data_IF_742839622222
#
_entry.id   IF_742839622222
#
_cell.length_a   1.000
_cell.length_b   1.000
_cell.length_c   1.000
_cell.angle_alpha   90.00
_cell.angle_beta   90.00
_cell.angle_gamma   90.00
#
_symmetry.space_group_name_H-M   'P 1'
#
loop_
_entity.id
_entity.type
_entity.pdbx_description
1 polymer ?
#
# COMPACT_ATOMS: atom_id res chain seq x y z
N UNK A 1 42.90 23.28 -46.48
CA UNK A 1 44.09 22.36 -46.47
C UNK A 1 45.24 23.47 -45.58
N UNK A 2 45.00 23.06 -44.07
CA UNK A 2 46.10 23.48 -43.10
C UNK A 2 45.39 23.02 -41.86
N UNK A 3 46.42 22.00 -41.29
CA UNK A 3 45.82 21.67 -40.01
C UNK A 3 46.76 22.12 -38.54
N UNK A 4 46.60 23.10 -37.60
CA UNK A 4 47.95 22.67 -36.49
C UNK A 4 46.98 22.33 -35.04
N UNK A 5 47.01 21.65 -34.46
CA UNK A 5 46.13 21.09 -32.96
C UNK A 5 47.24 22.11 -32.01
N UNK A 6 46.72 22.93 -30.94
CA UNK A 6 47.37 22.86 -29.25
C UNK A 6 46.16 22.95 -28.52
N UNK A 7 46.39 22.27 -27.01
CA UNK A 7 45.53 21.94 -26.27
C UNK A 7 45.81 23.38 -25.22
N UNK A 8 44.73 22.62 -24.13
CA UNK A 8 44.82 22.89 -22.43
C UNK A 8 43.84 23.57 -22.55
N UNK A 9 43.30 24.07 -21.36
CA UNK A 9 43.28 23.82 -20.17
C UNK A 9 42.07 23.75 -19.02
N UNK A 10 41.58 22.50 -17.94
CA UNK A 10 40.84 22.88 -17.17
C UNK A 10 40.93 23.62 -16.00
N UNK A 11 40.12 24.42 -15.99
CA UNK A 11 40.37 25.11 -14.75
C UNK A 11 39.84 24.88 -14.05
N UNK A 12 40.49 24.23 -12.58
CA UNK A 12 40.20 24.04 -11.02
C UNK A 12 39.31 25.15 -10.36
N UNK A 13 39.15 25.15 -9.97
CA UNK A 13 38.07 26.17 -8.95
C UNK A 13 37.76 25.83 -7.27
N UNK A 14 39.37 26.19 -6.90
CA UNK A 14 39.27 25.35 -5.33
C UNK A 14 39.28 26.79 -4.44
N UNK A 15 38.84 26.70 -2.98
CA UNK A 15 39.45 26.82 -1.92
C UNK A 15 38.04 27.92 -0.60
N UNK A 16 38.01 27.28 0.70
CA UNK A 16 38.90 27.21 1.38
C UNK A 16 37.99 26.39 2.69
N UNK A 17 38.47 24.71 2.65
CA UNK A 17 38.64 24.28 3.76
C UNK A 17 38.24 25.42 5.25
N UNK A 18 37.97 24.83 6.42
CA UNK A 18 37.71 25.40 7.51
C UNK A 18 36.66 24.87 8.48
N UNK A 19 35.98 23.93 9.19
CA UNK A 19 37.45 23.54 10.31
C UNK A 19 36.93 22.26 11.57
N UNK A 20 37.65 21.25 11.58
CA UNK A 20 37.17 20.55 12.80
C UNK A 20 36.52 21.53 13.99
N UNK A 21 35.16 20.75 14.92
CA UNK A 21 34.85 20.88 15.85
C UNK A 21 34.13 19.64 16.56
N UNK A 22 34.84 18.59 17.61
CA UNK A 22 34.12 17.83 18.15
C UNK A 22 33.99 18.91 19.44
N UNK A 23 32.63 18.23 20.23
CA UNK A 23 33.15 17.84 21.49
C UNK A 23 31.39 17.76 21.95
N UNK A 24 31.05 16.37 22.49
CA UNK A 24 30.33 16.31 24.17
C UNK A 24 29.08 15.73 23.73
N UNK A 25 28.81 14.88 23.85
CA UNK A 25 26.80 14.85 24.53
C UNK A 25 27.57 14.49 26.15
N UNK A 26 26.14 15.47 26.70
CA UNK A 26 26.28 15.25 28.18
C UNK A 26 24.28 14.67 28.41
N UNK A 27 24.41 13.70 29.39
CA UNK A 27 23.52 13.35 29.54
C UNK A 27 22.56 13.78 30.04
N UNK A 28 21.26 13.71 29.54
CA UNK A 28 19.91 13.89 29.98
C UNK A 28 19.19 12.86 31.31
N UNK A 29 20.20 12.75 32.59
CA UNK A 29 18.44 11.90 33.67
C UNK A 29 17.75 12.97 34.09
N UNK A 30 16.22 12.53 33.71
CA UNK A 30 15.18 13.15 33.82
C UNK A 30 13.84 12.19 33.63
N UNK A 31 13.46 11.51 34.77
CA UNK A 31 12.25 10.49 34.98
C UNK A 31 11.18 11.62 34.91
N UNK A 32 10.91 11.66 33.85
CA UNK A 32 9.59 12.34 34.51
C UNK A 32 7.99 11.24 33.96
N UNK A 33 7.52 10.92 34.81
CA UNK A 33 6.57 10.07 34.58
C UNK A 33 5.60 9.78 33.36
N UNK A 34 5.51 9.15 32.13
CA UNK A 34 4.05 8.93 31.69
C UNK A 34 3.07 8.55 31.87
N UNK A 35 2.58 9.49 32.69
CA UNK A 35 1.01 8.58 32.78
C UNK A 35 0.24 8.06 31.96
N UNK A 36 0.44 6.70 31.92
CA UNK A 36 -0.60 6.66 30.74
C UNK A 36 -1.64 6.83 30.58
N UNK A 37 -1.66 7.49 28.88
CA UNK A 37 -2.90 7.33 28.15
C UNK A 37 -3.21 7.07 27.35
N UNK A 38 -2.72 5.71 26.98
CA UNK A 38 -3.00 4.70 26.39
C UNK A 38 -4.19 3.62 26.97
N UNK A 39 -5.04 3.73 28.30
CA UNK A 39 -5.41 3.05 29.03
C UNK A 39 -7.01 3.24 28.42
N UNK A 40 -7.54 4.18 27.48
CA UNK A 40 -8.79 4.49 27.13
C UNK A 40 -9.05 3.56 26.08
N UNK A 41 -9.53 2.11 26.22
CA UNK A 41 -10.28 1.50 24.96
C UNK A 41 -11.04 2.27 24.03
N UNK A 42 -10.68 2.84 22.70
CA UNK A 42 -11.74 2.79 22.21
C UNK A 42 -13.00 2.81 22.10
N UNK A 43 -14.30 3.38 22.39
CA UNK A 43 -15.43 3.39 22.73
C UNK A 43 -16.24 2.91 21.49
N UNK A 44 -17.19 2.01 21.45
CA UNK A 44 -17.56 1.50 20.50
C UNK A 44 -18.17 2.35 19.31
N UNK A 45 -18.03 3.30 18.83
CA UNK A 45 -18.02 4.39 17.88
C UNK A 45 -16.92 3.82 16.90
N UNK A 46 -17.37 3.58 15.79
CA UNK A 46 -18.47 3.93 14.27
C UNK A 46 -18.40 2.80 13.53
N UNK A 47 -18.86 1.82 13.95
CA UNK A 47 -19.38 0.83 12.91
C UNK A 47 -20.55 1.29 11.98
N UNK A 48 -19.84 1.87 10.60
CA UNK A 48 -20.15 2.67 9.52
C UNK A 48 -22.00 1.88 9.19
N UNK A 49 -23.03 2.44 9.74
CA UNK A 49 -24.40 1.77 8.99
C UNK A 49 -24.90 1.74 7.79
N UNK A 50 -24.57 2.15 6.73
CA UNK A 50 -24.93 2.82 5.88
C UNK A 50 -24.50 1.25 4.91
N UNK A 51 -25.45 0.30 4.18
CA UNK A 51 -25.49 -1.00 3.85
C UNK A 51 -26.36 -0.65 2.55
N UNK A 52 -26.54 0.75 1.72
CA UNK A 52 -26.62 0.10 -0.30
C UNK A 52 -25.22 -0.06 -0.39
N UNK A 53 -25.15 -0.66 -1.40
CA UNK A 53 -24.01 -0.66 -2.54
C UNK A 53 -23.15 0.42 -2.76
N UNK A 54 -22.04 0.31 -1.93
CA UNK A 54 -20.73 0.91 -2.88
C UNK A 54 -20.68 1.05 -3.79
N UNK A 55 -20.51 2.61 -5.10
CA UNK A 55 -20.48 2.00 -6.09
C UNK A 55 -18.85 3.20 -6.49
N UNK A 56 -18.31 2.61 -6.96
CA UNK A 56 -17.17 3.94 -7.49
C UNK A 56 -17.15 3.69 -8.70
N UNK A 57 -18.09 5.05 -10.01
CA UNK A 57 -17.44 4.76 -11.33
C UNK A 57 -16.28 5.61 -12.07
N UNK A 58 -15.89 6.36 -10.84
CA UNK A 58 -14.21 7.48 -11.21
C UNK A 58 -14.92 8.25 -12.40
N UNK A 59 -16.46 8.50 -12.80
CA UNK A 59 -16.73 10.29 -13.71
C UNK A 59 -16.45 11.20 -13.40
N UNK A 60 -16.56 11.02 -11.63
CA UNK A 60 -16.34 12.44 -10.27
C UNK A 60 -14.94 12.31 -10.20
N UNK A 61 -13.96 11.59 -10.71
CA UNK A 61 -12.18 11.66 -10.34
C UNK A 61 -12.28 10.19 -9.80
N UNK A 62 -10.88 10.80 -8.85
CA UNK A 62 -10.52 9.31 -7.98
C UNK A 62 -11.53 8.48 -7.23
N UNK A 63 -12.49 9.53 -6.56
CA UNK A 63 -12.71 9.24 -5.35
C UNK A 63 -12.52 9.12 -3.84
N UNK A 64 -11.27 9.26 -4.14
CA UNK A 64 -10.44 9.12 -2.93
C UNK A 64 -9.72 7.92 -2.84
N UNK A 65 -9.93 7.18 -3.76
CA UNK A 65 -8.34 6.01 -3.99
C UNK A 65 -7.17 6.31 -4.40
N UNK A 66 -6.33 5.85 -4.10
CA UNK A 66 -4.73 6.13 -4.81
C UNK A 66 -4.35 5.10 -5.35
N UNK A 67 -3.50 5.56 -6.25
CA UNK A 67 -2.45 5.13 -6.85
C UNK A 67 -0.92 4.63 -6.37
N UNK A 68 -0.79 3.72 -5.96
CA UNK A 68 0.71 2.72 -5.62
C UNK A 68 0.54 3.41 -3.96
N UNK A 69 1.80 3.87 -3.80
CA UNK A 69 1.71 4.31 -2.61
C UNK A 69 2.16 5.73 -2.46
N UNK A 70 1.09 6.26 -2.23
CA UNK A 70 1.12 8.10 -1.67
C UNK A 70 1.02 8.86 -3.78
N UNK A 71 0.74 7.75 -4.48
CA UNK A 71 0.78 8.45 -5.72
C UNK A 71 -0.99 9.23 -6.03
N UNK A 72 -1.35 10.56 -6.50
CA UNK A 72 -2.46 10.48 -7.18
C UNK A 72 -2.86 9.18 -7.96
N UNK A 73 -4.04 8.79 -7.87
CA UNK A 73 -4.72 8.18 -8.97
C UNK A 73 -5.42 8.82 -10.24
N UNK A 74 -4.05 8.36 -11.59
CA UNK A 74 -4.76 8.93 -12.71
C UNK A 74 -6.04 8.34 -13.25
N UNK A 75 -6.91 9.37 -13.70
CA UNK A 75 -8.65 9.42 -13.65
C UNK A 75 -8.93 9.84 -14.75
N UNK A 76 -9.04 9.08 -16.13
CA UNK A 76 -9.62 9.54 -17.86
C UNK A 76 -10.97 8.48 -18.16
N UNK A 77 -11.85 9.83 -18.56
CA UNK A 77 -13.00 9.26 -19.12
C UNK A 77 -13.78 7.83 -17.88
N UNK A 78 -14.16 8.34 -17.07
CA UNK A 78 -14.30 6.96 -15.90
C UNK A 78 -13.77 6.01 -15.37
N UNK A 79 -12.28 6.45 -16.07
CA UNK A 79 -11.04 4.75 -15.49
C UNK A 79 -10.59 5.41 -14.78
N UNK A 80 -9.98 4.43 -14.05
CA UNK A 80 -8.67 4.96 -13.18
C UNK A 80 -7.68 3.96 -14.13
N UNK A 81 -6.13 4.46 -14.33
CA UNK A 81 -5.46 3.79 -14.88
C UNK A 81 -3.76 3.72 -13.67
N UNK A 82 -3.96 2.48 -13.27
CA UNK A 82 -2.60 1.88 -12.73
C UNK A 82 -1.43 1.75 -13.34
N UNK A 83 -0.45 2.73 -13.54
CA UNK A 83 0.63 2.44 -14.33
C UNK A 83 1.87 1.87 -13.52
N UNK A 84 2.07 0.38 -14.46
CA UNK A 84 3.45 0.15 -13.61
C UNK A 84 4.75 0.75 -14.43
N UNK A 85 5.99 0.59 -13.76
CA UNK A 85 6.24 -0.40 -12.41
C UNK A 85 5.33 0.17 -11.27
N UNK A 86 5.22 -0.31 -10.54
CA UNK A 86 4.38 -0.27 -8.94
C UNK A 86 4.98 0.05 -8.02
N UNK A 87 4.72 0.35 -6.57
CA UNK A 87 5.37 0.36 -5.43
C UNK A 87 5.64 -0.74 -5.00
N UNK A 88 7.05 -1.78 -5.16
CA UNK A 88 7.10 -2.78 -4.08
C UNK A 88 6.92 -2.10 -3.07
N UNK A 89 6.56 -2.60 -2.00
CA UNK A 89 6.17 -2.94 -0.61
C UNK A 89 6.97 -4.34 -0.29
N UNK A 90 7.54 -3.80 0.64
CA UNK A 90 8.67 -4.64 1.86
C UNK A 90 8.00 -5.08 2.85
N UNK A 91 6.93 -3.96 3.45
CA UNK A 91 6.30 -4.43 5.12
C UNK A 91 6.40 -5.29 5.63
N UNK A 92 5.44 -6.69 4.27
CA UNK A 92 5.60 -8.07 4.70
C UNK A 92 6.19 -8.81 4.09
N UNK A 93 7.40 -8.29 4.01
CA UNK A 93 9.00 -9.13 3.66
C UNK A 93 8.89 -10.60 4.23
N UNK A 94 9.78 -11.59 3.96
CA UNK A 94 10.36 -12.55 5.38
C UNK A 94 10.68 -12.14 6.15
N UNK A 95 10.20 -12.13 7.66
CA UNK A 95 9.30 -13.71 8.04
C UNK A 95 7.94 -12.88 7.58
N UNK A 96 7.62 -12.13 7.35
CA UNK A 96 5.89 -12.23 6.74
C UNK A 96 5.78 -13.04 5.29
N UNK A 97 4.82 -13.23 4.57
CA UNK A 97 3.84 -13.59 3.42
C UNK A 97 4.99 -13.54 2.32
N UNK A 98 5.54 -11.85 1.68
CA UNK A 98 6.53 -11.77 1.13
C UNK A 98 6.28 -10.31 0.47
N UNK A 99 7.01 -10.15 -0.83
CA UNK A 99 7.16 -9.08 -0.68
C UNK A 99 5.69 -8.88 -2.11
N UNK A 100 4.66 -7.25 -2.05
CA UNK A 100 3.53 -7.26 -2.99
C UNK A 100 4.08 -5.90 -4.11
N UNK A 101 2.51 -5.54 -4.94
CA UNK A 101 2.87 -4.27 -5.62
C UNK A 101 1.51 -3.76 -5.33
N UNK A 102 1.27 -2.18 -4.87
CA UNK A 102 0.15 -2.03 -4.64
C UNK A 102 0.05 -1.12 -5.75
N UNK A 103 -0.97 -1.63 -6.44
CA UNK A 103 -1.78 -0.92 -7.48
C UNK A 103 -2.82 0.54 -7.09
N UNK A 104 -3.77 0.62 -6.95
CA UNK A 104 -4.99 0.89 -5.84
C UNK A 104 -5.43 0.89 -5.09
N UNK A 105 -5.31 1.71 -4.19
CA UNK A 105 -6.10 1.83 -2.73
C UNK A 105 -7.20 3.03 -1.90
N UNK A 106 -8.45 2.39 -0.91
CA UNK A 106 -8.50 4.05 -0.39
C UNK A 106 -9.10 3.36 1.06
N UNK A 107 -8.84 4.03 1.68
CA UNK A 107 -9.25 4.15 3.25
C UNK A 107 -10.97 4.08 3.36
N UNK A 108 -10.89 3.63 4.24
CA UNK A 108 -12.65 2.88 4.88
C UNK A 108 -12.79 3.56 5.85
N UNK A 109 -12.01 4.43 6.44
CA UNK A 109 -13.20 5.61 7.79
C UNK A 109 -11.67 6.90 7.59
N UNK A 110 -12.21 8.23 8.42
CA UNK A 110 -12.02 9.03 7.65
C UNK A 110 -10.75 9.10 9.33
N UNK A 111 -10.62 8.48 10.46
CA UNK A 111 -9.59 9.19 11.15
C UNK A 111 -8.20 8.82 10.68
N UNK A 112 -7.77 7.92 9.85
CA UNK A 112 -6.42 7.75 9.28
C UNK A 112 -5.77 8.59 8.41
N UNK A 113 -6.92 9.36 7.39
CA UNK A 113 -6.49 9.97 6.89
C UNK A 113 -6.53 12.40 7.46
N UNK A 114 -7.66 11.89 8.03
CA UNK A 114 -7.34 13.11 8.79
C UNK A 114 -6.68 13.61 10.10
N UNK A 115 -5.70 12.53 10.35
CA UNK A 115 -4.95 12.72 11.36
C UNK A 115 -3.64 13.52 10.49
N UNK A 116 -2.81 14.39 11.38
CA UNK A 116 -2.18 15.57 10.85
C UNK A 116 -0.34 14.81 11.19
N UNK A 117 -0.26 13.59 10.50
CA UNK A 117 0.83 13.38 10.49
C UNK A 117 1.34 13.55 9.11
N UNK A 118 3.17 13.39 9.15
CA UNK A 118 4.00 13.66 8.45
C UNK A 118 3.59 12.51 6.90
N UNK A 119 3.03 11.48 6.96
CA UNK A 119 3.10 10.72 6.35
C UNK A 119 1.37 11.19 5.53
N UNK A 120 0.37 12.04 6.01
CA UNK A 120 -0.38 12.24 5.39
C UNK A 120 -0.69 13.76 4.51
N UNK A 121 0.24 14.48 5.36
CA UNK A 121 1.08 15.77 4.26
C UNK A 121 1.26 15.31 3.23
N UNK A 122 1.88 14.59 2.82
CA UNK A 122 2.31 14.32 1.64
C UNK A 122 1.35 13.04 0.52
N UNK A 123 0.23 12.88 0.63
CA UNK A 123 -0.30 12.50 0.44
C UNK A 123 -1.03 13.21 -0.80
N UNK A 124 -1.40 12.98 -2.07
CA UNK A 124 -2.11 14.00 -3.11
C UNK A 124 -3.61 14.79 -2.42
N UNK A 125 -4.51 13.88 -1.80
CA UNK A 125 -5.42 14.64 -1.12
C UNK A 125 -5.63 13.33 0.29
N UNK A 126 -6.72 14.09 1.17
CA UNK A 126 -7.28 13.03 2.34
C UNK A 126 -8.33 12.89 2.01
N UNK A 127 -8.75 12.08 1.42
CA UNK A 127 -10.37 11.81 1.19
C UNK A 127 -9.94 10.31 1.33
N UNK A 128 -11.95 9.75 1.00
CA UNK A 128 -12.19 8.40 0.64
C UNK A 128 -13.85 8.91 0.71
N UNK A 129 -14.10 8.67 -0.71
CA UNK A 129 -15.67 8.60 -0.81
C UNK A 129 -16.69 7.61 0.07
N UNK A 130 -15.82 6.35 0.12
CA UNK A 130 -16.43 5.29 1.15
C UNK A 130 -16.36 5.98 2.39
N UNK A 131 -15.56 6.50 3.18
CA UNK A 131 -15.52 6.84 4.54
C UNK A 131 -16.52 7.87 4.60
N UNK A 132 -16.31 9.10 3.57
CA UNK A 132 -17.01 10.32 3.83
C UNK A 132 -18.82 10.02 3.89
N UNK A 133 -19.30 9.37 2.98
CA UNK A 133 -20.83 8.85 2.82
C UNK A 133 -21.00 7.61 4.26
N UNK A 134 -20.15 7.26 4.60
CA UNK A 134 -20.50 6.25 5.69
C UNK A 134 -21.03 5.01 5.06
N UNK A 135 -20.37 4.32 4.19
CA UNK A 135 -20.39 3.10 3.92
C UNK A 135 -19.95 2.43 5.31
N UNK A 136 -20.51 0.74 4.64
CA UNK A 136 -20.68 0.01 6.33
C UNK A 136 -18.75 -0.63 6.07
N UNK A 137 -18.22 -0.69 6.82
CA UNK A 137 -16.91 -1.37 7.03
C UNK A 137 -16.78 -2.30 7.61
N UNK A 138 -18.17 -3.25 8.00
CA UNK A 138 -18.49 -5.01 8.23
C UNK A 138 -18.63 -4.66 6.56
N UNK A 139 -17.21 -5.78 6.21
CA UNK A 139 -17.43 -6.42 4.89
C UNK A 139 -18.06 -7.68 5.06
N UNK A 140 -18.34 -8.69 5.94
CA UNK A 140 -18.18 -10.05 6.41
C UNK A 140 -19.39 -10.10 5.08
N UNK A 141 -18.82 -11.33 4.63
CA UNK A 141 -19.98 -12.04 3.18
C UNK A 141 -20.04 -10.83 1.91
N UNK A 142 -19.95 -9.44 2.06
CA UNK A 142 -19.41 -8.94 1.14
C UNK A 142 -19.27 -9.13 -0.32
N UNK A 143 -19.82 -9.09 -1.39
CA UNK A 143 -19.76 -9.34 -2.88
C UNK A 143 -19.39 -7.73 -2.93
N UNK A 144 -17.54 -7.89 -3.80
CA UNK A 144 -16.81 -6.96 -4.46
C UNK A 144 -16.79 -7.38 -5.68
N UNK A 145 -17.06 -6.31 -6.41
CA UNK A 145 -17.71 -6.38 -8.16
C UNK A 145 -16.79 -5.32 -8.15
N UNK A 146 -15.96 -6.07 -9.34
CA UNK A 146 -14.75 -4.72 -10.30
C UNK A 146 -14.90 -4.87 -11.82
N UNK A 147 -15.30 -4.17 -12.43
CA UNK A 147 -15.11 -4.01 -14.09
C UNK A 147 -13.75 -3.60 -14.22
N UNK A 148 -13.14 -4.30 -15.02
CA UNK A 148 -11.63 -4.33 -15.31
C UNK A 148 -10.96 -4.90 -16.14
N UNK A 149 -9.81 -4.54 -16.80
CA UNK A 149 -8.52 -4.78 -17.73
C UNK A 149 -7.64 -4.74 -17.86
N UNK A 150 -6.72 -5.06 -18.42
CA UNK A 150 -5.56 -4.76 -18.45
C UNK A 150 -4.42 -5.18 -19.78
N UNK A 151 -3.34 -4.96 -19.45
CA UNK A 151 -1.89 -5.84 -20.46
C UNK A 151 -0.72 -5.82 -19.74
N UNK A 152 -0.07 -6.84 -19.35
CA UNK A 152 1.42 -6.20 -18.93
C UNK A 152 1.98 -7.74 -19.24
N UNK A 153 3.26 -7.53 -18.12
CA UNK A 153 4.21 -8.55 -17.58
C UNK A 153 3.59 -9.22 -16.35
N UNK A 154 2.91 -9.64 -15.67
CA UNK A 154 2.62 -9.95 -14.39
C UNK A 154 3.39 -10.93 -13.82
N UNK A 155 4.41 -11.73 -14.66
CA UNK A 155 5.19 -12.89 -14.05
C UNK A 155 3.84 -13.93 -13.32
N UNK A 156 4.36 -14.57 -12.06
CA UNK A 156 3.84 -15.50 -11.00
C UNK A 156 2.42 -14.21 -10.46
N UNK A 157 2.63 -13.26 -10.20
CA UNK A 157 1.68 -12.38 -9.33
C UNK A 157 0.11 -12.56 -9.16
N UNK A 158 -0.36 -12.48 -8.81
CA UNK A 158 -1.77 -12.12 -9.05
C UNK A 158 -2.62 -11.25 -8.73
N UNK A 159 -3.68 -10.78 -9.40
CA UNK A 159 -4.10 -9.35 -8.76
C UNK A 159 -5.57 -9.99 -7.79
N UNK A 160 -5.01 -9.66 -6.86
CA UNK A 160 -6.02 -9.77 -5.36
C UNK A 160 -6.59 -8.68 -4.71
N UNK A 161 -7.41 -8.79 -3.73
CA UNK A 161 -7.92 -7.90 -2.61
C UNK A 161 -7.47 -8.20 -1.47
N UNK A 162 -6.59 -6.67 -1.17
CA UNK A 162 -6.26 -7.03 0.38
C UNK A 162 -6.84 -6.09 0.84
N UNK A 163 -7.71 -6.45 2.41
CA UNK A 163 -8.54 -5.82 3.20
C UNK A 163 -7.24 -5.42 4.50
N UNK A 164 -7.10 -4.69 5.31
CA UNK A 164 -6.57 -3.88 6.28
C UNK A 164 -7.58 -3.05 7.71
N UNK A 165 -6.85 -4.19 8.98
CA UNK A 165 -7.96 -3.51 9.51
C UNK A 165 -6.98 -3.14 11.06
N UNK A 166 -7.21 -2.78 12.16
CA UNK A 166 -6.63 -2.48 13.29
C UNK A 166 -7.77 -3.65 14.13
N UNK A 167 -7.04 -4.10 15.02
CA UNK A 167 -8.09 -5.33 15.57
C UNK A 167 -7.15 -4.76 17.06
N UNK A 168 -7.58 -5.11 18.58
CA UNK A 168 -6.85 -5.34 19.72
C UNK A 168 -5.63 -5.88 19.86
N UNK A 169 -5.02 -6.50 18.76
CA UNK A 169 -3.94 -7.63 18.76
C UNK A 169 -3.24 -6.75 17.63
N UNK A 170 -3.14 -6.10 16.79
CA UNK A 170 -2.34 -5.48 15.07
C UNK A 170 -3.19 -5.03 14.15
N UNK A 171 -2.10 -4.41 13.92
CA UNK A 171 -2.66 -3.53 12.29
C UNK A 171 -2.67 -5.16 10.95
N UNK A 172 -3.99 -5.94 10.87
CA UNK A 172 -3.80 -7.26 10.10
C UNK A 172 -4.04 -6.31 8.95
N UNK A 173 -2.97 -7.31 7.98
CA UNK A 173 -3.27 -7.53 6.78
C UNK A 173 -3.32 -8.46 6.29
N UNK A 174 -4.73 -8.94 5.26
CA UNK A 174 -5.03 -10.02 4.79
C UNK A 174 -5.63 -10.04 3.30
N UNK A 175 -4.75 -10.97 2.24
CA UNK A 175 -4.53 -10.89 1.00
C UNK A 175 -5.90 -12.08 0.84
N UNK A 176 -6.85 -11.82 -0.10
CA UNK A 176 -7.97 -13.22 -0.31
C UNK A 176 -7.01 -13.89 -1.53
N UNK A 177 -5.89 -14.87 -1.17
CA UNK A 177 -5.70 -15.39 -2.42
C UNK A 177 -6.02 -16.31 -3.00
N UNK A 178 -7.32 -16.83 -2.20
CA UNK A 178 -8.56 -18.11 -2.78
C UNK A 178 -9.25 -16.86 -4.05
N UNK A 179 -9.18 -16.25 -4.20
CA UNK A 179 -9.98 -15.74 -5.50
C UNK A 179 -9.42 -14.64 -5.91
N UNK A 180 -8.15 -14.84 -6.90
CA UNK A 180 -7.88 -14.04 -7.84
C UNK A 180 -8.65 -13.39 -8.61
N UNK A 181 -8.49 -11.88 -9.21
CA UNK A 181 -8.86 -11.55 -10.13
C UNK A 181 -8.37 -11.55 -11.36
N UNK A 182 -8.92 -12.02 -12.55
CA UNK A 182 -8.00 -12.43 -14.03
C UNK A 182 -7.57 -10.94 -14.83
N UNK A 183 -6.42 -10.57 -14.82
CA UNK A 183 -6.21 -9.47 -16.12
C UNK A 183 -6.50 -9.96 -17.54
N UNK A 184 -7.28 -9.21 -18.13
CA UNK A 184 -7.73 -9.42 -19.46
C UNK A 184 -7.59 -8.44 -20.35
N UNK A 185 -7.10 -8.24 -21.85
CA UNK A 185 -7.49 -6.88 -22.76
C UNK A 185 -8.62 -6.35 -22.48
N UNK A 186 -9.76 -7.61 -22.92
CA UNK A 186 -10.98 -7.02 -22.58
C UNK A 186 -11.61 -6.88 -21.54
N UNK A 187 -12.46 -6.14 -21.69
CA UNK A 187 -12.77 -5.20 -19.84
C UNK A 187 -13.96 -6.35 -19.34
N UNK A 188 -14.44 -7.47 -18.38
CA UNK A 188 -14.44 -8.02 -17.54
C UNK A 188 -15.14 -7.81 -16.45
N UNK A 189 -16.47 -8.01 -16.32
CA UNK A 189 -16.87 -8.18 -15.00
C UNK A 189 -16.19 -9.37 -14.07
N UNK A 190 -15.50 -9.20 -12.61
CA UNK A 190 -15.76 -9.74 -12.20
C UNK A 190 -16.19 -9.67 -10.43
N UNK A 191 -16.57 -10.88 -9.88
CA UNK A 191 -17.29 -10.52 -8.26
C UNK A 191 -16.15 -11.40 -7.35
N UNK A 192 -15.52 -10.85 -6.17
CA UNK A 192 -15.39 -12.18 -4.99
C UNK A 192 -16.61 -12.13 -4.07
N UNK A 193 -16.07 -12.59 -3.34
CA UNK A 193 -17.37 -12.90 -1.71
C UNK A 193 -15.78 -12.79 -0.87
N UNK A 194 -16.36 -11.84 0.57
CA UNK A 194 -15.45 -11.57 1.36
C UNK A 194 -16.13 -12.26 2.43
N UNK A 195 -16.20 -13.81 2.32
CA UNK A 195 -16.56 -15.27 3.19
C UNK A 195 -15.02 -15.40 4.22
N UNK A 196 -15.48 -15.24 5.80
CA UNK A 196 -14.93 -15.72 6.84
C UNK A 196 -13.98 -17.09 7.07
N UNK A 197 -13.58 -17.23 5.64
CA UNK A 197 -13.26 -18.39 5.48
C UNK A 197 -11.51 -18.51 5.52
N UNK A 198 -10.61 -18.97 6.34
CA UNK A 198 -9.27 -18.90 6.51
C UNK A 198 -8.76 -19.28 5.77
N UNK A 199 -9.27 -20.16 4.84
CA UNK A 199 -8.29 -20.98 3.39
C UNK A 199 -8.16 -20.23 2.41
N UNK A 200 -8.79 -19.15 2.23
CA UNK A 200 -9.60 -17.80 1.46
C UNK A 200 -8.44 -17.17 1.46
N UNK A 201 -8.14 -16.85 2.42
CA UNK A 201 -7.14 -15.83 2.92
C UNK A 201 -5.53 -16.15 3.53
N UNK A 202 -4.72 -15.22 2.85
CA UNK A 202 -3.37 -15.57 3.07
C UNK A 202 -3.08 -14.12 4.66
N UNK A 203 -3.27 -14.38 5.74
CA UNK A 203 -2.66 -13.06 6.48
C UNK A 203 -1.05 -12.72 6.08
N UNK A 204 -0.77 -11.33 5.67
CA UNK A 204 0.69 -11.05 5.03
C UNK A 204 1.49 -10.97 6.32
N UNK A 205 1.45 -10.81 7.36
CA UNK A 205 2.46 -11.22 8.47
C UNK A 205 2.93 -9.58 8.40
N UNK A 206 4.81 -9.39 8.82
CA UNK A 206 4.83 -8.16 9.01
C UNK A 206 6.63 -8.91 8.54
N UNK A 207 7.31 -7.99 8.30
CA UNK A 207 9.06 -8.14 7.86
C UNK A 207 9.48 -7.54 9.20
N UNK A 208 10.19 -8.79 9.80
CA UNK A 208 11.28 -8.54 11.69
C UNK A 208 11.28 -7.61 12.23
N UNK A 209 11.19 -6.19 11.49
CA UNK A 209 11.28 -4.47 12.07
C UNK A 209 9.69 -3.94 12.01
N UNK A 210 8.73 -4.38 11.30
CA UNK A 210 7.55 -4.10 11.49
C UNK A 210 6.25 -4.67 12.35
N UNK A 211 7.06 -5.87 12.99
CA UNK A 211 6.08 -6.72 13.70
C UNK A 211 5.56 -6.16 14.83
N UNK A 212 6.15 -4.72 15.64
CA UNK A 212 5.35 -3.92 16.26
C UNK A 212 3.81 -3.55 15.64
N UNK A 213 3.83 -3.15 14.59
CA UNK A 213 3.06 -2.68 13.62
C UNK A 213 1.77 -3.25 13.09
N UNK A 214 2.56 -4.44 12.47
CA UNK A 214 1.73 -5.43 11.68
C UNK A 214 1.81 -6.85 12.03
N UNK A 215 0.89 -7.43 12.00
CA UNK A 215 0.43 -8.98 12.65
C UNK A 215 -0.75 -9.82 12.29
N UNK A 216 -1.29 -11.02 12.55
CA UNK A 216 -2.36 -11.58 12.00
C UNK A 216 -2.83 -11.94 13.16
N UNK A 217 -4.35 -12.01 12.88
CA UNK A 217 -5.76 -12.08 13.26
C UNK A 217 -6.79 -12.74 12.51
N UNK A 218 -7.74 -13.09 13.66
CA UNK A 218 -8.91 -13.71 12.69
C UNK A 218 -9.08 -13.08 11.84
N UNK A 219 -9.65 -13.78 10.60
CA UNK A 219 -10.12 -13.69 9.38
C UNK A 219 -12.01 -12.70 9.55
N UNK A 220 -12.47 -13.43 10.42
CA UNK A 220 -13.68 -12.97 10.98
C UNK A 220 -13.87 -11.60 11.71
N UNK A 221 -13.09 -10.90 12.32
CA UNK A 221 -12.83 -10.14 13.07
C UNK A 221 -12.12 -9.15 12.36
N UNK A 222 -11.64 -9.19 10.78
CA UNK A 222 -10.76 -8.64 10.05
C UNK A 222 -11.97 -7.74 8.79
N UNK A 223 -13.15 -8.90 9.02
CA UNK A 223 -14.05 -8.41 7.80
C UNK A 223 -15.41 -7.88 8.74
N UNK A 224 -14.99 -7.95 9.82
CA UNK A 224 -16.14 -7.34 10.70
C UNK A 224 -16.02 -6.26 10.63
N UNK A 225 -14.82 -5.35 10.84
CA UNK A 225 -14.69 -4.22 10.69
C UNK A 225 -13.40 -3.67 10.18
N UNK A 226 -13.22 -3.68 8.53
CA UNK A 226 -12.24 -3.08 7.83
C UNK A 226 -12.17 -1.80 7.78
N UNK A 227 -11.72 -1.47 9.32
CA UNK A 227 -11.20 -0.31 9.19
C UNK A 227 -10.39 0.63 9.10
N UNK A 228 -9.45 0.20 8.43
CA UNK A 228 -8.20 0.92 7.77
C UNK A 228 -8.43 0.96 6.27
N UNK A 229 -8.00 0.05 5.05
CA UNK A 229 -7.65 0.33 3.44
C UNK A 229 -8.17 -0.95 2.94
N UNK A 230 -8.62 -0.62 1.50
CA UNK A 230 -9.26 -1.76 0.84
C UNK A 230 -8.01 -1.15 -0.06
N UNK A 231 -7.48 -2.45 -0.92
CA UNK A 231 -6.56 -2.51 -1.45
C UNK A 231 -6.74 -3.66 -2.46
N UNK A 232 -6.02 -3.35 -3.79
CA UNK A 232 -6.01 -4.09 -4.92
C UNK A 232 -4.70 -4.44 -4.80
N UNK A 233 -3.56 -5.32 -5.17
CA UNK A 233 -2.50 -5.98 -5.22
C UNK A 233 -2.24 -6.65 -6.26
N UNK A 234 -0.80 -6.65 -6.79
CA UNK A 234 -0.50 -8.08 -6.69
C UNK A 234 0.63 -8.43 -5.73
N UNK A 235 0.41 -9.97 -5.85
CA UNK A 235 0.97 -10.66 -4.72
C UNK A 235 0.90 -12.23 -5.52
N UNK A 236 2.18 -12.93 -5.06
CA UNK A 236 3.24 -12.40 -4.84
C UNK A 236 3.98 -11.65 -5.69
N UNK A 237 5.48 -10.73 -5.32
CA UNK A 237 6.04 -10.76 -6.43
C UNK A 237 7.68 -11.26 -5.73
N UNK A 238 8.25 -11.44 -7.05
CA UNK A 238 9.83 -11.59 -6.83
C UNK A 238 10.77 -10.49 -6.62
N UNK A 239 11.10 -10.20 -5.76
CA UNK A 239 12.06 -9.47 -5.00
C UNK A 239 13.59 -9.70 -5.49
N UNK A 240 14.43 -9.19 -6.70
CA UNK A 240 15.73 -9.36 -6.94
C UNK A 240 16.79 -8.09 -6.72
N UNK A 241 17.88 -8.27 -5.76
CA UNK A 241 18.65 -7.19 -6.28
C UNK A 241 19.26 -6.67 -6.88
N UNK A 242 19.28 -5.89 -7.89
CA UNK A 242 19.98 -5.09 -8.78
C UNK A 242 21.63 -4.91 -8.52
N UNK A 243 22.59 -5.20 -9.27
CA UNK A 243 23.97 -4.92 -9.66
C UNK A 243 24.52 -4.86 -7.71
N UNK A 244 23.84 -5.38 -6.76
CA UNK A 244 24.44 -5.62 -5.53
C UNK A 244 24.19 -6.91 -5.26
N UNK A 245 25.26 -7.60 -4.41
CA UNK A 245 25.10 -8.62 -3.18
C UNK A 245 24.84 -8.32 -2.21
N UNK A 246 23.69 -9.24 -1.52
CA UNK A 246 23.06 -9.04 -0.50
C UNK A 246 22.78 -10.63 0.40
N UNK A 247 23.41 -10.65 1.38
CA UNK A 247 23.29 -12.04 2.11
C UNK A 247 22.23 -12.40 2.35
N UNK A 248 20.90 -11.60 3.07
CA UNK A 248 19.68 -11.74 3.19
C UNK A 248 18.84 -10.50 2.70
N UNK A 249 18.42 -10.80 2.11
CA UNK A 249 17.43 -9.56 0.97
C UNK A 249 16.72 -9.04 1.99
N UNK A 250 16.18 -9.90 2.63
CA UNK A 250 15.00 -9.11 3.70
C UNK A 250 15.39 -8.67 4.85
N UNK A 251 17.09 -8.41 5.35
CA UNK A 251 17.03 -7.55 6.64
C UNK A 251 17.08 -5.70 6.13
N UNK A 252 17.92 -5.78 5.07
CA UNK A 252 17.43 -4.22 4.36
C UNK A 252 15.82 -4.14 3.96
N UNK A 253 15.85 -2.97 3.71
CA UNK A 253 14.08 -2.70 2.71
C UNK A 253 14.27 -2.54 1.14
N UNK A 254 14.08 -3.42 0.69
CA UNK A 254 13.89 -3.48 -0.85
C UNK A 254 13.29 -2.22 -1.48
N UNK A 255 14.03 -1.57 -2.35
CA UNK A 255 13.87 -0.30 -2.92
C UNK A 255 14.03 0.93 -2.01
N UNK A 256 14.27 1.22 -1.09
CA UNK A 256 14.78 2.16 -0.35
C UNK A 256 16.65 2.24 0.59
N UNK A 257 16.59 0.87 0.87
CA UNK A 257 17.97 0.68 1.39
C UNK A 257 18.89 -0.26 0.05
N UNK A 258 18.21 -0.49 -0.68
CA UNK A 258 19.01 -1.18 -1.93
C UNK A 258 18.46 -1.11 -3.12
N UNK A 259 18.48 -1.29 -4.61
CA UNK A 259 18.33 -0.90 -5.97
C UNK A 259 17.54 -2.34 -6.22
N UNK A 260 16.04 -2.81 -6.74
CA UNK A 260 15.84 -4.02 -7.21
C UNK A 260 15.82 -3.80 -8.86
N UNK A 261 15.81 -5.54 -8.97
CA UNK A 261 15.54 -5.56 -10.81
C UNK A 261 14.39 -5.40 -11.17
N UNK A 262 14.32 -4.51 -11.75
CA UNK A 262 12.71 -4.30 -12.26
C UNK A 262 12.74 -5.71 -13.63
N UNK A 263 13.50 -6.51 -14.03
CA UNK A 263 12.78 -7.52 -15.01
C UNK A 263 12.27 -8.56 -14.23
N UNK A 264 12.55 -8.90 -12.73
CA UNK A 264 12.02 -9.26 -12.14
C UNK A 264 10.51 -9.36 -11.79
N UNK A 265 10.34 -8.42 -11.58
CA UNK A 265 8.99 -7.38 -11.10
C UNK A 265 8.06 -7.19 -11.92
N UNK A 266 6.35 -7.28 -12.00
CA UNK A 266 5.71 -7.26 -12.81
C UNK A 266 5.61 -5.67 -13.13
N UNK A 267 4.90 -5.61 -14.41
CA UNK A 267 4.80 -4.80 -15.19
C UNK A 267 3.70 -4.34 -15.97
N UNK A 268 3.00 -2.97 -16.35
CA UNK A 268 1.98 -3.13 -17.72
C UNK A 268 1.23 -1.79 -17.08
N UNK A 269 0.02 -1.96 -17.44
CA UNK A 269 -1.13 -1.51 -17.19
C UNK A 269 -2.45 -2.02 -16.41
N UNK A 270 -3.22 -2.03 -15.85
CA UNK A 270 -4.52 -2.25 -15.04
C UNK A 270 -5.28 -0.91 -14.93
N UNK A 271 -6.53 -0.95 -15.97
CA UNK A 271 -7.68 -0.04 -15.39
C UNK A 271 -8.66 -0.76 -14.71
N UNK A 272 -9.39 0.22 -14.21
CA UNK A 272 -10.54 -0.04 -13.48
C UNK A 272 -12.18 1.08 -13.69
N UNK A 273 -12.91 0.68 -13.86
CA UNK A 273 -13.91 1.21 -14.98
C UNK A 273 -14.89 1.30 -13.75
N UNK A 274 -15.03 -0.17 -12.58
CA UNK A 274 -15.92 0.19 -11.95
C UNK A 274 -15.39 -0.43 -10.62
N UNK A 275 -15.63 -0.04 -9.11
CA UNK A 275 -15.46 -0.81 -7.85
C UNK A 275 -17.09 -0.51 -7.13
N UNK A 276 -17.43 -1.78 -6.94
CA UNK A 276 -18.63 -1.93 -6.27
C UNK A 276 -18.53 -2.94 -5.03
N UNK A 277 -19.33 -2.57 -3.87
CA UNK A 277 -19.57 -3.51 -2.97
C UNK A 277 -20.59 -3.71 -2.36
N UNK A 278 -21.54 -4.70 -2.49
CA UNK A 278 -22.36 -5.26 -2.24
C UNK A 278 -22.74 -6.32 -0.72
N UNK A 279 -23.82 -5.45 0.06
CA UNK A 279 -23.56 -6.18 1.74
C UNK A 279 -24.64 -7.41 1.50
N UNK A 280 -24.62 -8.52 2.34
CA UNK A 280 -25.70 -9.28 2.26
C UNK A 280 -26.87 -8.70 3.12
N UNK A 281 -27.90 -8.80 2.86
CA UNK A 281 -29.43 -8.57 3.69
C UNK A 281 -29.43 -8.49 5.20
#
# INVERSE_FOLDING_TARGET
METSILAGSFGVLAILLGGCGSNTEAPVTGAAARTSELDSKPAADTLTTKRPAYIETFDDGPGGWYGGRKFELPVWDGVAYCYGPWWTDANHAPPGAGYLHMLLWAYTVKKHYQADTAYNRALPYRHSRFAEDGYSTNLTNAKLTVRLRGHGDFKDAELLLLVQAQTDKTTVNSALTGQPFKITREWSEQTVTLAPDPEQWTCLGARHDMKEEYGCDDIDKVLADVNFDIIFILFPVKVVPAGVEIDDINIPRAVKDYPVDQQYLPKGLVMFDTVKIEYPD
#
